data_IF_746231955314
#
_entry.id   IF_746231955314
#
_cell.length_a   1.000
_cell.length_b   1.000
_cell.length_c   1.000
_cell.angle_alpha   90.00
_cell.angle_beta   90.00
_cell.angle_gamma   90.00
#
_symmetry.space_group_name_H-M   'P 1'
#
loop_
_entity.id
_entity.type
_entity.pdbx_description
1 polymer ?
#
# COMPACT_ATOMS: atom_id res chain seq x y z
N UNK A 1 39.24 20.23 -18.98
CA UNK A 1 40.55 21.18 -18.42
C UNK A 1 39.92 22.82 -19.51
N UNK A 2 39.71 23.40 -18.49
CA UNK A 2 40.64 24.81 -18.48
C UNK A 2 40.19 25.21 -16.91
N UNK A 3 41.53 25.69 -16.73
CA UNK A 3 41.83 26.21 -15.72
C UNK A 3 41.64 27.49 -15.37
N UNK A 4 41.55 28.15 -14.52
CA UNK A 4 41.60 29.08 -13.22
C UNK A 4 42.55 30.58 -14.31
N UNK A 5 41.90 31.64 -13.91
CA UNK A 5 42.38 32.72 -13.29
C UNK A 5 41.47 34.25 -12.87
N UNK A 6 41.68 34.87 -11.82
CA UNK A 6 41.43 35.81 -11.93
C UNK A 6 40.91 36.08 -10.23
N UNK A 7 41.74 35.28 -9.21
CA UNK A 7 41.80 35.71 -7.68
C UNK A 7 42.47 37.42 -7.39
N UNK A 8 42.47 38.37 -6.62
CA UNK A 8 42.73 38.98 -5.96
C UNK A 8 43.19 40.43 -6.62
N UNK A 9 42.61 41.62 -5.66
CA UNK A 9 42.86 42.41 -4.80
C UNK A 9 42.06 42.65 -4.07
N UNK A 10 41.94 43.12 -2.92
CA UNK A 10 41.85 44.15 -1.72
C UNK A 10 41.64 43.32 -0.81
N UNK A 11 43.20 43.69 0.58
CA UNK A 11 43.19 43.15 2.06
C UNK A 11 42.96 44.15 2.74
N UNK A 12 42.20 43.87 3.89
CA UNK A 12 42.65 44.63 5.06
C UNK A 12 42.56 43.79 6.57
N UNK A 13 43.98 43.50 7.29
CA UNK A 13 44.28 42.62 8.22
C UNK A 13 44.12 42.65 9.54
N UNK A 14 43.61 41.89 9.92
CA UNK A 14 45.31 41.21 10.67
C UNK A 14 43.72 40.38 12.00
N UNK A 15 44.20 39.35 12.71
CA UNK A 15 46.04 39.26 12.67
C UNK A 15 45.20 37.28 13.31
N UNK A 16 46.74 36.66 13.17
CA UNK A 16 47.10 34.96 13.24
C UNK A 16 46.69 34.02 14.23
N UNK A 17 46.74 32.74 14.64
CA UNK A 17 47.12 31.95 13.43
C UNK A 17 46.23 30.82 13.95
N UNK A 18 45.76 30.21 12.78
CA UNK A 18 45.01 28.84 12.90
C UNK A 18 46.25 27.69 12.72
N UNK A 19 46.05 26.65 13.32
CA UNK A 19 46.55 25.30 13.64
C UNK A 19 45.08 24.26 12.92
N UNK A 20 45.54 23.84 11.95
CA UNK A 20 45.21 22.90 11.61
C UNK A 20 44.85 21.37 12.18
N UNK A 21 43.71 20.86 13.19
CA UNK A 21 43.98 19.60 13.50
C UNK A 21 42.85 19.14 12.49
N UNK A 22 43.09 17.80 12.03
CA UNK A 22 42.32 17.01 11.34
C UNK A 22 40.67 16.61 11.10
N UNK A 23 40.90 16.39 10.27
CA UNK A 23 39.31 15.96 9.48
C UNK A 23 38.82 15.03 10.82
N UNK A 24 37.96 15.53 11.36
CA UNK A 24 37.02 14.54 12.45
C UNK A 24 35.35 14.30 11.35
N UNK A 25 35.41 13.49 10.58
CA UNK A 25 34.17 13.44 10.41
C UNK A 25 33.06 12.90 11.28
N UNK A 26 32.74 13.74 12.03
CA UNK A 26 31.49 13.46 12.66
C UNK A 26 30.27 14.64 12.44
N UNK A 27 30.22 14.47 11.20
CA UNK A 27 28.24 14.71 10.67
C UNK A 27 27.73 14.31 11.58
N UNK A 28 27.31 14.58 12.82
CA UNK A 28 25.74 14.59 13.74
C UNK A 28 25.06 13.60 13.04
N UNK A 29 24.57 12.66 13.67
CA UNK A 29 23.79 11.70 13.80
C UNK A 29 23.12 12.18 14.86
N UNK A 30 22.49 13.18 14.81
CA UNK A 30 21.41 13.72 16.43
C UNK A 30 20.33 12.03 15.43
N UNK A 31 20.46 11.13 16.35
CA UNK A 31 19.03 10.12 15.99
C UNK A 31 17.69 10.72 16.47
N UNK A 32 17.46 11.29 15.51
CA UNK A 32 15.61 12.27 15.12
C UNK A 32 15.42 10.88 15.97
N UNK A 33 14.29 11.51 17.22
CA UNK A 33 13.22 10.46 17.31
C UNK A 33 11.87 10.80 16.89
N UNK A 34 11.30 10.08 16.64
CA UNK A 34 9.56 10.35 16.44
C UNK A 34 8.34 9.58 17.24
N UNK A 35 7.92 10.62 17.43
CA UNK A 35 6.55 9.54 18.24
C UNK A 35 5.84 9.14 17.20
N UNK A 36 5.43 7.73 17.48
CA UNK A 36 5.07 6.27 16.85
C UNK A 36 3.89 6.00 17.39
N UNK A 37 2.92 5.67 16.61
CA UNK A 37 1.65 4.64 16.87
C UNK A 37 2.45 3.01 16.82
N UNK A 38 2.24 2.07 17.78
CA UNK A 38 2.84 0.33 17.65
C UNK A 38 1.71 -0.26 17.63
N UNK A 39 1.15 -1.18 16.78
CA UNK A 39 -0.14 -1.67 16.74
C UNK A 39 -0.01 -3.42 16.25
N UNK A 40 -0.27 -3.94 16.92
CA UNK A 40 -0.01 -5.50 16.59
C UNK A 40 -1.40 -5.80 16.49
N UNK A 41 -1.51 -6.70 15.56
CA UNK A 41 -2.73 -7.14 15.37
C UNK A 41 -2.41 -8.55 14.34
N UNK A 42 -3.38 -9.04 14.19
CA UNK A 42 -3.75 -10.46 13.00
C UNK A 42 -4.59 -9.94 11.88
N UNK A 43 -4.09 -10.15 10.63
CA UNK A 43 -4.90 -10.12 9.45
C UNK A 43 -5.49 -11.07 8.44
N UNK A 44 -6.45 -11.33 8.07
CA UNK A 44 -6.77 -12.62 6.68
C UNK A 44 -7.56 -12.13 5.81
N UNK A 45 -7.60 -12.65 4.94
CA UNK A 45 -8.05 -12.68 3.80
C UNK A 45 -7.04 -11.88 2.84
N UNK A 46 -5.76 -11.65 2.82
CA UNK A 46 -4.89 -11.49 1.81
C UNK A 46 -4.91 -12.58 0.70
N UNK A 47 -4.62 -11.45 -0.49
CA UNK A 47 -4.64 -11.77 -1.67
C UNK A 47 -4.00 -12.93 -2.03
N UNK A 48 -4.30 -13.98 -2.28
CA UNK A 48 -3.05 -15.42 -2.75
C UNK A 48 -3.34 -15.87 -2.13
N UNK A 49 -3.86 -15.87 -0.54
CA UNK A 49 -3.82 -16.45 0.31
C UNK A 49 -5.43 -17.50 0.58
N UNK A 50 -5.15 -18.60 1.64
CA UNK A 50 -6.69 -18.93 1.89
C UNK A 50 -7.31 -18.41 2.60
N UNK A 51 -8.57 -18.30 3.06
CA UNK A 51 -9.19 -17.17 3.87
C UNK A 51 -8.66 -16.98 5.49
N UNK A 52 -9.12 -18.97 5.89
CA UNK A 52 -8.55 -19.19 6.91
C UNK A 52 -6.98 -18.72 7.57
N UNK A 53 -6.32 -18.21 6.94
CA UNK A 53 -5.06 -18.31 7.11
C UNK A 53 -4.55 -16.77 7.87
N UNK A 54 -4.34 -16.76 9.40
CA UNK A 54 -3.94 -15.61 9.89
C UNK A 54 -2.66 -15.47 10.52
N UNK A 55 -2.41 -14.09 9.71
CA UNK A 55 -0.58 -13.46 9.87
C UNK A 55 -1.04 -12.75 11.38
N UNK A 56 -0.06 -12.36 11.85
CA UNK A 56 0.31 -11.62 12.79
C UNK A 56 1.58 -10.57 12.84
N UNK A 57 0.80 -8.91 12.17
CA UNK A 57 1.73 -8.21 11.44
C UNK A 57 1.83 -7.06 13.03
N UNK A 58 3.39 -6.51 12.81
CA UNK A 58 3.73 -5.73 13.43
C UNK A 58 3.36 -4.22 13.07
N UNK A 59 2.87 -3.16 13.37
CA UNK A 59 2.78 -2.05 12.24
C UNK A 59 3.56 -0.73 13.26
N UNK A 60 4.21 -0.22 12.99
CA UNK A 60 4.86 1.13 13.65
C UNK A 60 4.74 2.16 12.30
N UNK A 61 3.88 3.12 12.93
CA UNK A 61 3.20 4.61 12.44
C UNK A 61 3.79 5.60 12.92
N UNK A 62 4.47 6.28 12.00
CA UNK A 62 5.01 7.75 12.44
C UNK A 62 4.21 8.85 11.34
N UNK A 63 4.54 10.22 11.31
CA UNK A 63 3.79 10.91 10.88
C UNK A 63 3.77 10.84 9.41
N UNK A 64 4.46 10.73 9.11
CA UNK A 64 5.25 10.49 7.48
C UNK A 64 5.44 9.05 6.98
N UNK A 65 5.15 8.02 8.08
CA UNK A 65 6.22 6.89 7.40
C UNK A 65 5.38 5.39 8.57
N UNK A 66 5.18 4.36 8.13
CA UNK A 66 5.10 3.39 8.05
C UNK A 66 6.03 2.22 8.24
N UNK A 67 6.52 1.63 9.10
CA UNK A 67 7.18 0.05 8.73
C UNK A 67 5.64 -0.90 9.26
N UNK A 68 6.13 -2.04 8.48
CA UNK A 68 4.71 -3.15 8.54
C UNK A 68 6.01 -4.30 9.06
N UNK A 69 5.87 -5.08 9.43
CA UNK A 69 7.04 -6.43 9.30
C UNK A 69 5.45 -7.48 9.99
N UNK A 70 5.91 -8.35 8.82
CA UNK A 70 4.58 -9.96 8.93
C UNK A 70 5.80 -10.61 9.61
N UNK A 71 5.26 -10.48 11.46
CA UNK A 71 6.13 -11.53 12.02
C UNK A 71 6.99 -13.00 11.67
N UNK A 72 5.52 -13.87 11.00
CA UNK A 72 5.42 -14.67 10.49
C UNK A 72 6.20 -15.36 9.58
N UNK A 73 6.62 -14.52 8.64
CA UNK A 73 7.21 -14.47 7.49
C UNK A 73 8.78 -13.65 7.06
N UNK A 74 8.84 -12.68 8.21
CA UNK A 74 9.80 -12.04 8.60
C UNK A 74 9.93 -10.93 7.61
N UNK A 75 8.65 -10.58 6.75
CA UNK A 75 9.18 -9.56 6.00
C UNK A 75 8.52 -8.23 6.19
N UNK A 76 9.40 -7.31 5.37
CA UNK A 76 9.24 -5.87 6.06
C UNK A 76 8.86 -4.72 4.55
N UNK A 77 7.98 -4.10 5.49
CA UNK A 77 7.94 -2.85 4.16
C UNK A 77 7.86 -1.51 4.89
N UNK A 78 8.04 -1.07 4.07
CA UNK A 78 8.50 0.84 4.52
C UNK A 78 7.67 1.08 3.94
N UNK A 79 6.60 2.59 4.14
CA UNK A 79 5.93 3.41 3.55
C UNK A 79 6.63 4.32 3.67
N UNK A 80 7.08 5.34 2.91
CA UNK A 80 7.36 6.63 2.96
C UNK A 80 7.00 8.03 2.49
N UNK A 81 6.26 8.72 3.09
CA UNK A 81 5.53 9.94 2.53
C UNK A 81 6.42 11.40 2.60
N UNK A 82 7.53 11.71 3.19
CA UNK A 82 8.63 12.37 3.20
C UNK A 82 9.41 12.83 2.24
N UNK A 83 9.23 12.37 0.77
CA UNK A 83 9.67 12.69 -0.16
C UNK A 83 8.56 13.43 -1.17
N UNK A 84 8.94 13.65 -2.13
CA UNK A 84 8.54 14.33 -3.19
C UNK A 84 7.31 13.50 -4.03
N UNK A 85 7.22 11.78 -3.76
CA UNK A 85 5.96 11.02 -4.02
C UNK A 85 6.17 10.25 -3.01
N UNK A 86 5.11 9.12 -2.79
CA UNK A 86 5.32 8.04 -1.48
C UNK A 86 5.88 6.68 -2.25
N UNK A 87 6.98 6.35 -1.22
CA UNK A 87 7.55 5.67 -1.89
C UNK A 87 7.96 3.73 -0.76
N UNK A 88 6.94 2.89 -1.62
CA UNK A 88 7.03 1.85 -0.68
C UNK A 88 7.93 1.02 -1.09
N UNK A 89 8.94 0.72 0.50
CA UNK A 89 9.96 -0.20 0.13
C UNK A 89 9.69 -1.47 0.68
N UNK A 90 9.77 -2.93 0.04
CA UNK A 90 9.49 -4.06 -0.03
C UNK A 90 11.46 -4.96 0.76
N UNK A 91 11.18 -5.44 1.62
CA UNK A 91 12.55 -6.08 2.16
C UNK A 91 12.29 -7.49 2.59
N UNK A 92 13.31 -8.31 1.37
CA UNK A 92 13.02 -9.50 2.14
C UNK A 92 13.67 -10.01 3.32
N UNK A 93 13.15 -11.21 3.27
CA UNK A 93 13.28 -11.53 5.13
C UNK A 93 14.47 -12.13 5.17
N UNK A 94 15.57 -12.16 4.70
CA UNK A 94 16.85 -11.92 5.28
C UNK A 94 17.37 -11.00 4.89
N UNK A 95 16.81 -9.67 4.45
CA UNK A 95 17.53 -8.65 4.96
C UNK A 95 18.69 -8.18 3.79
N UNK A 96 18.82 -8.86 2.68
CA UNK A 96 19.73 -9.40 2.19
C UNK A 96 19.51 -8.33 0.77
N UNK A 97 18.16 -8.07 0.22
CA UNK A 97 18.01 -6.88 -0.62
C UNK A 97 16.17 -6.43 -0.34
N UNK A 98 16.03 -5.17 -1.35
CA UNK A 98 14.58 -4.67 -1.41
C UNK A 98 13.94 -4.00 -2.76
N UNK A 99 12.78 -3.55 -2.86
CA UNK A 99 12.22 -3.53 -3.70
C UNK A 99 11.31 -2.01 -3.55
N UNK A 100 11.25 -1.34 -4.54
CA UNK A 100 11.10 -0.07 -4.62
C UNK A 100 9.84 0.05 -5.45
N UNK A 101 8.79 0.82 -4.93
CA UNK A 101 7.33 1.15 -5.86
C UNK A 101 7.03 2.53 -5.60
N UNK A 102 6.65 3.01 -6.31
CA UNK A 102 6.40 4.49 -6.78
C UNK A 102 4.42 4.44 -7.03
N UNK A 103 4.24 3.98 -7.83
CA UNK A 103 2.56 3.82 -8.61
C UNK A 103 1.90 2.95 -7.31
N UNK A 104 1.93 3.23 -6.23
CA UNK A 104 0.88 2.61 -5.27
C UNK A 104 -0.75 2.86 -5.71
N UNK A 105 -0.96 3.95 -6.37
CA UNK A 105 -2.44 4.22 -6.93
C UNK A 105 -2.54 3.56 -8.19
N UNK A 106 -2.01 2.32 -8.82
CA UNK A 106 -2.32 1.72 -10.47
C UNK A 106 -3.33 1.07 -10.17
N UNK A 107 -3.59 0.56 -9.37
CA UNK A 107 -4.93 -0.64 -8.58
C UNK A 107 -6.12 -0.06 -9.11
N UNK A 108 -6.49 1.66 -9.30
CA UNK A 108 -7.63 2.34 -9.01
C UNK A 108 -7.78 3.03 -10.53
N UNK A 109 -6.00 3.15 -11.13
CA UNK A 109 -5.86 3.91 -12.62
C UNK A 109 -6.66 2.68 -12.71
N UNK A 110 -6.15 1.21 -13.16
CA UNK A 110 -6.61 0.57 -14.25
C UNK A 110 -8.70 0.19 -13.35
N UNK A 111 -8.73 -0.13 -12.45
CA UNK A 111 -10.32 -0.18 -12.08
C UNK A 111 -10.98 1.10 -12.70
N UNK A 112 -10.39 2.23 -13.08
CA UNK A 112 -11.49 3.29 -13.43
C UNK A 112 -11.69 3.01 -15.07
N UNK A 113 -10.34 2.92 -15.40
CA UNK A 113 -10.25 2.43 -16.79
C UNK A 113 -11.01 1.32 -17.41
N UNK A 114 -11.30 -0.02 -16.33
CA UNK A 114 -12.25 -0.87 -16.78
C UNK A 114 -14.18 -0.54 -16.47
N UNK A 115 -13.87 0.26 -15.44
CA UNK A 115 -14.99 1.04 -15.35
C UNK A 115 -15.98 1.72 -16.71
N UNK A 116 -15.31 2.16 -16.92
CA UNK A 116 -15.15 2.90 -18.50
C UNK A 116 -15.49 2.18 -19.38
N UNK A 117 -14.80 1.08 -19.82
CA UNK A 117 -14.88 0.61 -20.74
C UNK A 117 -16.06 -0.46 -20.58
N UNK A 118 -16.73 -0.96 -19.47
CA UNK A 118 -17.73 -1.41 -18.65
C UNK A 118 -19.33 -0.34 -19.46
N UNK A 119 -19.07 0.95 -18.92
CA UNK A 119 -20.09 1.83 -19.33
C UNK A 119 -20.42 1.87 -20.57
N UNK A 120 -19.15 2.12 -21.90
CA UNK A 120 -19.23 2.32 -23.43
C UNK A 120 -19.84 0.95 -23.76
N UNK A 121 -19.59 -0.10 -22.84
CA UNK A 121 -20.17 -1.17 -23.94
C UNK A 121 -21.74 -1.62 -23.53
N UNK A 122 -22.05 -1.04 -22.23
CA UNK A 122 -23.60 -0.62 -21.48
C UNK A 122 -24.50 -0.07 -22.59
N UNK A 123 -23.96 0.63 -23.16
CA UNK A 123 -24.78 1.43 -24.09
C UNK A 123 -25.73 1.02 -25.00
N UNK A 124 -24.68 -0.11 -25.90
CA UNK A 124 -25.27 -1.03 -27.00
C UNK A 124 -26.52 -1.81 -26.11
N UNK A 125 -26.87 -1.77 -25.22
CA UNK A 125 -27.86 -3.02 -24.12
C UNK A 125 -28.64 -2.10 -24.22
N UNK A 126 -30.12 -2.98 -24.29
CA UNK A 126 -31.42 -2.17 -23.89
C UNK A 126 -31.58 -1.73 -22.06
N UNK A 127 -32.16 -0.94 -22.18
CA UNK A 127 -32.14 0.00 -20.76
C UNK A 127 -32.44 -0.99 -19.39
N UNK A 128 -33.37 -2.39 -19.73
CA UNK A 128 -33.60 -3.34 -18.71
C UNK A 128 -32.18 -4.15 -17.89
N UNK A 129 -31.32 -4.68 -19.10
CA UNK A 129 -30.29 -4.91 -19.20
C UNK A 129 -29.22 -4.53 -18.94
N UNK A 130 -29.20 -3.03 -19.37
CA UNK A 130 -28.04 -1.82 -19.18
C UNK A 130 -28.56 -1.61 -17.40
N UNK A 131 -29.49 -1.72 -16.67
CA UNK A 131 -29.92 -0.93 -15.20
C UNK A 131 -29.00 -2.63 -14.57
N UNK A 132 -29.51 -3.47 -15.10
CA UNK A 132 -29.06 -4.90 -14.01
C UNK A 132 -27.75 -4.97 -14.38
N UNK A 133 -27.08 -4.22 -15.83
CA UNK A 133 -25.24 -5.10 -15.32
C UNK A 133 -24.59 -3.91 -14.84
N UNK A 134 -25.24 -2.46 -14.89
CA UNK A 134 -24.49 -1.18 -13.86
C UNK A 134 -25.21 -1.80 -12.67
N UNK A 135 -25.87 -1.72 -11.77
CA UNK A 135 -26.10 -2.24 -10.51
C UNK A 135 -25.11 -3.59 -10.36
N UNK A 136 -25.32 -4.51 -11.13
CA UNK A 136 -24.39 -5.96 -10.60
C UNK A 136 -22.68 -5.02 -10.67
N UNK A 137 -22.46 -4.46 -11.33
CA UNK A 137 -21.14 -3.81 -11.10
C UNK A 137 -21.15 -2.99 -10.26
N UNK A 138 -21.79 -2.50 -9.73
CA UNK A 138 -21.83 -1.51 -8.56
C UNK A 138 -21.38 0.23 -9.11
N UNK A 139 -21.81 0.14 -10.33
CA UNK A 139 -22.03 2.04 -10.94
C UNK A 139 -22.89 2.35 -11.30
N UNK A 140 -22.91 3.57 -10.95
CA UNK A 140 -24.25 4.43 -11.27
C UNK A 140 -23.45 5.92 -12.22
N UNK A 141 -24.14 6.14 -12.66
CA UNK A 141 -24.59 6.90 -13.94
C UNK A 141 -25.11 8.62 -13.25
N UNK A 142 -24.59 9.40 -13.42
CA UNK A 142 -25.52 10.83 -13.61
C UNK A 142 -26.68 10.97 -14.52
N UNK A 143 -27.54 12.05 -14.71
CA UNK A 143 -28.61 12.53 -15.51
C UNK A 143 -27.56 12.42 -16.72
N UNK A 144 -26.49 13.04 -16.53
CA UNK A 144 -25.62 13.36 -18.02
C UNK A 144 -25.26 11.98 -18.87
N UNK A 145 -25.59 11.19 -18.15
CA UNK A 145 -24.71 9.74 -18.33
C UNK A 145 -23.31 9.08 -17.78
N UNK A 146 -22.51 10.34 -16.97
CA UNK A 146 -21.52 10.13 -16.75
C UNK A 146 -21.18 9.05 -15.61
N UNK A 147 -20.29 8.20 -15.29
CA UNK A 147 -19.76 7.94 -14.41
C UNK A 147 -19.77 8.76 -13.06
N UNK A 148 -20.31 8.39 -11.67
CA UNK A 148 -20.46 8.85 -10.40
C UNK A 148 -20.10 7.54 -9.50
N UNK A 149 -19.57 8.03 -8.17
CA UNK A 149 -18.95 7.23 -6.84
C UNK A 149 -20.22 7.80 -6.29
N UNK A 150 -21.22 7.44 -5.49
CA UNK A 150 -21.89 8.16 -4.13
C UNK A 150 -21.20 7.07 -3.18
N UNK A 151 -21.05 8.08 -1.96
CA UNK A 151 -20.80 7.61 -1.04
C UNK A 151 -21.08 8.01 0.00
N UNK A 152 -21.94 6.76 0.74
CA UNK A 152 -22.64 6.66 2.11
C UNK A 152 -21.85 6.29 3.24
N UNK A 153 -21.71 6.96 4.27
CA UNK A 153 -21.50 6.38 5.51
C UNK A 153 -22.11 6.63 6.69
N UNK A 154 -22.49 5.27 7.38
CA UNK A 154 -22.80 4.94 8.22
C UNK A 154 -22.46 4.71 9.88
N UNK A 155 -22.84 5.15 10.80
CA UNK A 155 -22.12 5.47 11.59
C UNK A 155 -22.71 4.76 13.14
N UNK A 156 -22.85 3.84 13.58
CA UNK A 156 -23.74 3.69 15.02
C UNK A 156 -23.20 3.51 16.01
N UNK A 157 -23.47 3.88 17.35
CA UNK A 157 -23.02 3.30 18.23
C UNK A 157 -23.38 2.35 19.01
N UNK A 158 -22.12 1.57 19.46
CA UNK A 158 -22.40 0.00 19.88
C UNK A 158 -22.29 -0.24 21.11
N UNK A 159 -22.56 -1.29 21.96
CA UNK A 159 -22.47 -1.47 23.24
C UNK A 159 -20.93 -2.42 23.57
N UNK A 160 -20.24 -2.72 22.49
CA UNK A 160 -19.08 -3.42 22.26
C UNK A 160 -17.86 -2.94 22.55
N UNK A 161 -16.91 -3.49 23.23
CA UNK A 161 -15.40 -2.78 23.36
C UNK A 161 -14.95 -3.81 22.72
N UNK A 162 -13.51 -2.74 22.62
CA UNK A 162 -12.25 -3.78 21.77
C UNK A 162 -11.04 -3.12 22.80
N UNK A 163 -10.03 -4.03 23.40
CA UNK A 163 -9.16 -3.80 24.19
C UNK A 163 -9.09 -3.00 25.47
N UNK A 164 -10.53 -3.13 26.01
CA UNK A 164 -11.59 -2.42 27.30
C UNK A 164 -11.83 -1.19 26.86
N UNK A 165 -12.01 -0.82 25.67
CA UNK A 165 -12.58 0.78 25.26
C UNK A 165 -13.95 0.41 24.31
N UNK A 166 -14.37 1.66 24.60
CA UNK A 166 -15.41 1.37 23.31
C UNK A 166 -15.61 1.88 22.55
N UNK A 167 -16.11 1.12 21.53
CA UNK A 167 -16.02 1.34 20.07
C UNK A 167 -17.46 1.91 19.08
N UNK A 168 -17.23 2.20 18.30
CA UNK A 168 -18.40 2.64 17.36
C UNK A 168 -18.17 1.93 15.87
N UNK A 169 -19.48 1.68 14.99
CA UNK A 169 -19.81 0.98 14.27
C UNK A 169 -19.44 2.35 13.14
N UNK A 170 -18.11 1.84 11.86
CA UNK A 170 -18.28 3.20 10.73
C UNK A 170 -18.55 2.17 9.72
N UNK A 171 -19.47 2.30 9.13
CA UNK A 171 -19.51 1.71 7.49
C UNK A 171 -19.26 2.71 6.24
N UNK A 172 -18.63 2.31 5.34
CA UNK A 172 -18.31 2.78 4.01
C UNK A 172 -18.55 2.19 3.36
N UNK A 173 -19.52 2.68 1.88
CA UNK A 173 -20.34 2.66 1.07
C UNK A 173 -19.92 3.02 -0.30
N UNK A 174 -19.33 2.64 -1.09
CA UNK A 174 -19.41 2.94 -2.66
C UNK A 174 -20.14 2.59 -3.52
N UNK A 175 -21.73 3.37 -4.21
CA UNK A 175 -22.54 2.96 -5.01
C UNK A 175 -22.91 1.50 -4.43
N UNK A 176 -23.50 1.62 -3.24
CA UNK A 176 -24.21 0.41 -2.18
C UNK A 176 -23.13 -0.67 -2.10
N UNK A 177 -21.69 -0.83 -2.81
CA UNK A 177 -20.64 -1.55 -2.57
C UNK A 177 -20.43 -1.75 -0.99
N UNK A 178 -19.97 -2.34 0.03
CA UNK A 178 -19.51 -2.21 0.76
C UNK A 178 -18.21 -1.93 1.04
N UNK A 179 -17.23 -1.02 1.15
CA UNK A 179 -15.99 -1.11 1.22
C UNK A 179 -15.02 -0.75 2.68
N UNK A 180 -16.10 -0.20 3.83
CA UNK A 180 -14.95 -0.61 5.11
C UNK A 180 -16.18 -0.82 5.94
N UNK A 181 -15.88 -1.46 6.98
CA UNK A 181 -16.71 -1.97 8.27
C UNK A 181 -15.73 -2.02 9.42
N UNK A 182 -15.88 -1.28 10.17
CA UNK A 182 -14.79 -0.84 10.79
C UNK A 182 -15.08 -0.76 12.54
N UNK A 183 -14.46 -1.38 13.24
CA UNK A 183 -14.97 -0.51 14.67
C UNK A 183 -13.81 0.14 15.48
N UNK A 184 -14.37 1.45 15.61
CA UNK A 184 -13.21 2.22 15.47
C UNK A 184 -13.48 2.70 17.02
N UNK A 185 -12.65 2.59 18.03
CA UNK A 185 -12.25 3.55 19.09
C UNK A 185 -11.92 5.17 19.18
N UNK A 186 -12.83 5.58 20.13
CA UNK A 186 -12.42 6.92 20.23
C UNK A 186 -10.88 7.60 21.27
N UNK A 187 -10.06 7.22 19.86
CA UNK A 187 -8.70 7.49 20.64
C UNK A 187 -8.35 8.37 19.73
N UNK A 188 -7.59 9.62 20.66
CA UNK A 188 -7.28 10.89 19.80
C UNK A 188 -5.61 10.31 19.30
N UNK A 189 -5.53 9.86 17.98
CA UNK A 189 -4.42 9.75 17.23
C UNK A 189 -3.47 11.04 16.86
N UNK A 190 -2.04 10.79 17.18
CA UNK A 190 -1.33 11.54 16.96
C UNK A 190 -0.87 12.04 15.85
N UNK A 191 -0.98 11.14 14.52
CA UNK A 191 -1.68 12.15 12.93
C UNK A 191 -2.73 11.67 12.56
N UNK A 192 -3.41 11.83 11.69
CA UNK A 192 -3.65 11.32 10.60
C UNK A 192 -3.53 10.60 9.51
N UNK A 193 -4.58 8.99 10.06
CA UNK A 193 -4.62 8.01 9.16
C UNK A 193 -4.61 7.73 7.73
N UNK A 194 -5.32 8.92 7.16
CA UNK A 194 -5.86 8.68 6.19
C UNK A 194 -4.98 9.27 5.15
N UNK A 195 -3.88 10.16 5.28
CA UNK A 195 -2.82 9.90 4.09
C UNK A 195 -1.64 8.84 3.67
N UNK A 196 -1.91 7.32 5.01
CA UNK A 196 -1.33 6.61 4.44
C UNK A 196 -2.37 5.80 3.84
N UNK A 197 -3.58 5.73 3.57
CA UNK A 197 -4.51 4.70 2.96
C UNK A 197 -4.71 5.49 1.69
N UNK A 198 -4.73 6.99 1.72
CA UNK A 198 -3.93 7.87 0.47
C UNK A 198 -3.29 7.08 -0.63
N UNK A 199 -1.87 7.40 0.03
CA UNK A 199 -0.77 6.93 -0.55
C UNK A 199 -0.55 5.01 -0.98
N UNK A 200 -1.44 4.36 -0.08
CA UNK A 200 -1.34 2.94 -0.45
C UNK A 200 -2.44 2.34 -2.01
N UNK A 201 -3.23 3.27 -2.50
CA UNK A 201 -3.86 3.61 -3.49
C UNK A 201 -4.90 2.27 -3.35
N UNK A 202 -5.22 2.08 -1.90
CA UNK A 202 -6.08 0.67 -1.98
C UNK A 202 -7.66 1.80 -1.97
N UNK A 203 -7.72 2.55 -1.83
CA UNK A 203 -9.38 3.57 -2.09
C UNK A 203 -9.16 4.45 -3.10
N UNK A 204 -10.53 4.42 -4.13
CA UNK A 204 -10.63 6.01 -4.64
C UNK A 204 -10.80 7.60 -3.53
N UNK A 205 -10.36 8.57 -4.64
CA UNK A 205 -10.51 9.48 -3.87
C UNK A 205 -11.54 10.10 -2.95
N UNK A 206 -12.67 9.35 -3.55
CA UNK A 206 -14.03 9.60 -3.10
C UNK A 206 -14.15 9.46 -1.29
N UNK A 207 -14.18 7.80 -1.19
CA UNK A 207 -14.09 6.99 -0.19
C UNK A 207 -13.16 7.13 0.46
N UNK A 208 -11.57 7.93 0.07
CA UNK A 208 -10.02 8.52 1.09
C UNK A 208 -11.04 9.69 1.40
N UNK A 209 -11.66 10.66 0.89
CA UNK A 209 -12.40 11.61 1.99
C UNK A 209 -13.06 11.48 2.54
N UNK A 210 -14.20 10.04 2.57
CA UNK A 210 -14.85 9.84 3.83
C UNK A 210 -14.56 8.94 5.01
N UNK A 211 -12.76 8.47 4.72
CA UNK A 211 -11.99 8.18 5.69
C UNK A 211 -11.26 9.09 7.11
N UNK A 212 -10.84 10.30 5.81
CA UNK A 212 -10.29 11.30 6.14
C UNK A 212 -10.71 12.05 7.68
N UNK A 213 -12.09 11.73 7.27
CA UNK A 213 -13.39 12.23 8.70
C UNK A 213 -13.48 11.61 9.44
N UNK A 214 -13.00 10.08 9.32
CA UNK A 214 -13.46 9.35 10.63
C UNK A 214 -12.05 9.29 11.92
N UNK A 215 -12.70 10.23 13.27
CA UNK A 215 -11.75 10.21 14.08
C UNK A 215 -12.08 9.29 14.74
N UNK A 216 -10.97 8.99 15.70
CA UNK A 216 -10.27 7.13 16.58
C UNK A 216 -9.29 6.35 15.98
N UNK A 217 -9.09 5.35 16.07
CA UNK A 217 -8.42 4.57 15.97
C UNK A 217 -9.64 3.24 15.58
N UNK A 218 -9.50 2.48 14.31
CA UNK A 218 -9.66 1.40 13.60
C UNK A 218 -8.89 0.20 14.38
N UNK A 219 -9.91 -0.84 15.49
CA UNK A 219 -9.23 -1.77 16.01
C UNK A 219 -9.47 -2.66 15.37
N UNK A 220 -10.66 -2.80 14.79
CA UNK A 220 -11.05 -4.32 14.21
C UNK A 220 -11.64 -3.74 12.75
N UNK A 221 -11.96 -4.67 12.19
CA UNK A 221 -12.83 -4.04 10.92
C UNK A 221 -12.30 -5.20 9.04
N UNK A 222 -13.10 -5.03 8.68
CA UNK A 222 -12.62 -5.24 7.11
C UNK A 222 -12.65 -4.24 5.97
N UNK A 223 -11.67 -4.51 5.45
CA UNK A 223 -11.46 -3.28 4.00
C UNK A 223 -11.77 -4.36 2.88
N UNK A 224 -12.72 -4.07 2.06
CA UNK A 224 -12.37 -4.65 0.47
C UNK A 224 -11.57 -3.86 -0.54
N UNK A 225 -10.77 -4.25 -0.97
CA UNK A 225 -9.95 -3.43 -1.63
C UNK A 225 -10.51 -4.30 -3.01
N UNK A 226 -10.85 -2.84 -3.96
CA UNK A 226 -11.83 -3.33 -4.68
C UNK A 226 -10.65 -2.77 -5.98
N UNK A 227 -10.70 -3.95 -7.03
CA UNK A 227 -9.83 -4.38 -8.00
C UNK A 227 -11.09 -3.81 -9.45
N UNK A 228 -10.12 -3.82 -10.50
CA UNK A 228 -10.80 -4.15 -11.69
C UNK A 228 -11.59 -5.06 -11.96
N UNK A 229 -11.48 -6.30 -11.12
CA UNK A 229 -11.96 -7.30 -11.33
C UNK A 229 -12.55 -7.82 -10.03
N UNK A 230 -12.14 -7.75 -9.16
CA UNK A 230 -12.52 -8.36 -7.74
C UNK A 230 -12.47 -7.32 -6.43
N UNK A 231 -13.20 -8.07 -5.90
CA UNK A 231 -13.21 -7.48 -4.31
C UNK A 231 -12.34 -8.37 -3.65
N UNK A 232 -11.57 -7.90 -3.00
CA UNK A 232 -10.84 -9.01 -1.91
C UNK A 232 -11.16 -8.26 -0.28
N UNK A 233 -11.57 -9.21 0.14
CA UNK A 233 -11.75 -8.86 1.76
C UNK A 233 -10.47 -9.09 2.86
N UNK A 234 -9.81 -8.04 3.27
CA UNK A 234 -8.89 -8.05 4.60
C UNK A 234 -9.68 -7.70 5.68
N UNK A 235 -9.08 -8.60 6.20
CA UNK A 235 -9.35 -9.01 7.69
C UNK A 235 -8.48 -8.22 9.01
N UNK A 236 -8.77 -7.25 9.78
CA UNK A 236 -8.07 -7.19 10.51
C UNK A 236 -8.34 -7.16 11.93
N UNK A 237 -7.52 -7.26 12.70
CA UNK A 237 -8.00 -7.05 14.10
C UNK A 237 -6.75 -6.73 14.96
N UNK A 238 -6.57 -5.65 15.93
CA UNK A 238 -5.61 -5.28 16.94
C UNK A 238 -5.68 -6.06 18.37
N UNK A 239 -4.12 -6.56 18.49
CA UNK A 239 -4.56 -7.19 19.40
C UNK A 239 -3.73 -6.53 20.43
N UNK A 240 -2.80 -5.53 20.11
CA UNK A 240 -2.06 -4.25 21.23
C UNK A 240 -1.96 -3.10 20.95
N UNK A 241 -1.78 -1.82 21.14
CA UNK A 241 -1.32 -0.59 20.41
C UNK A 241 -0.69 -0.22 21.82
N UNK A 242 0.11 0.80 21.56
CA UNK A 242 1.19 1.44 21.99
C UNK A 242 1.50 2.77 21.71
N UNK A 243 2.10 4.36 22.26
CA UNK A 243 2.92 5.07 21.82
C UNK A 243 3.85 5.10 22.38
N UNK A 244 5.08 5.44 21.60
CA UNK A 244 6.18 5.59 22.30
C UNK A 244 7.34 6.28 21.03
N UNK A 245 7.45 7.17 21.52
CA UNK A 245 9.44 7.33 20.70
C UNK A 245 9.91 6.72 20.21
N UNK A 246 10.43 6.89 18.87
CA UNK A 246 11.29 5.50 18.33
C UNK A 246 12.26 6.29 17.15
N UNK A 247 13.53 5.73 17.30
CA UNK A 247 14.49 6.31 16.20
C UNK A 247 13.97 5.86 14.70
N UNK A 248 14.20 7.36 13.99
CA UNK A 248 13.74 7.34 12.75
C UNK A 248 14.22 6.96 12.08
N UNK A 249 15.64 6.39 12.26
CA UNK A 249 16.37 5.54 11.61
C UNK A 249 15.32 3.39 11.09
N UNK A 250 14.72 3.25 12.44
CA UNK A 250 13.47 2.65 12.15
C UNK A 250 13.01 2.25 11.11
N UNK A 251 12.44 2.97 9.74
CA UNK A 251 12.15 3.53 8.67
C UNK A 251 13.58 3.74 7.84
N UNK A 252 14.49 3.33 7.92
CA UNK A 252 15.46 2.92 6.71
C UNK A 252 15.83 2.14 6.15
N UNK A 253 16.55 1.81 5.19
CA UNK A 253 16.44 0.02 4.69
C UNK A 253 17.79 -0.37 5.67
N UNK A 254 18.16 -1.44 5.88
CA UNK A 254 18.85 -1.50 6.68
C UNK A 254 19.90 -1.76 5.96
N UNK A 255 21.04 -1.29 7.11
CA UNK A 255 22.68 -1.08 6.22
C UNK A 255 23.13 -3.02 5.25
N UNK A 256 23.83 -2.89 4.19
CA UNK A 256 23.89 -4.21 3.63
C UNK A 256 22.65 -4.57 2.59
N UNK A 257 21.48 -4.04 2.55
CA UNK A 257 20.10 -4.52 2.17
C UNK A 257 20.60 -3.98 0.59
N UNK A 258 20.81 -4.68 -0.34
CA UNK A 258 20.70 -4.13 -1.90
C UNK A 258 19.65 -4.10 -2.55
N UNK A 259 19.54 -2.69 -3.34
CA UNK A 259 18.19 -2.87 -4.40
C UNK A 259 18.51 -3.62 -5.46
N UNK A 260 17.20 -4.34 -5.38
CA UNK A 260 16.81 -5.37 -6.62
C UNK A 260 16.49 -5.06 -7.58
N UNK A 261 17.12 -3.64 -8.68
CA UNK A 261 16.91 -3.71 -10.18
C UNK A 261 16.17 -4.21 -10.73
N UNK A 262 15.06 -3.68 -10.55
CA UNK A 262 13.79 -4.61 -11.74
C UNK A 262 13.71 -4.51 -13.10
N UNK A 263 14.40 -5.57 -13.61
CA UNK A 263 14.57 -5.45 -15.66
C UNK A 263 13.21 -5.54 -15.91
N UNK A 264 12.99 -4.16 -16.52
CA UNK A 264 11.46 -3.71 -17.29
C UNK A 264 10.97 -4.85 -18.07
N UNK A 265 11.79 -6.00 -18.48
CA UNK A 265 11.64 -6.91 -19.64
C UNK A 265 12.27 -8.34 -18.74
N UNK A 266 11.18 -9.11 -18.62
CA UNK A 266 10.99 -10.55 -18.11
C UNK A 266 10.94 -11.54 -19.28
N UNK A 267 11.04 -12.83 -18.79
CA UNK A 267 10.34 -14.03 -19.92
C UNK A 267 9.41 -14.71 -19.13
N UNK A 268 8.43 -15.13 -19.87
CA UNK A 268 7.26 -15.64 -19.80
C UNK A 268 7.41 -17.15 -19.33
N UNK A 269 7.18 -17.68 -17.74
CA UNK A 269 7.66 -18.86 -18.00
C UNK A 269 6.91 -19.86 -17.92
N UNK A 270 5.91 -20.05 -19.38
CA UNK A 270 5.46 -20.66 -19.95
C UNK A 270 5.78 -21.15 -21.38
N UNK A 271 5.56 -19.84 -22.13
CA UNK A 271 6.15 -19.79 -23.28
C UNK A 271 7.80 -19.20 -23.78
N UNK A 272 8.15 -18.83 -22.80
CA UNK A 272 9.39 -18.30 -22.56
C UNK A 272 10.10 -17.15 -23.14
N UNK A 273 8.75 -16.25 -24.23
CA UNK A 273 8.92 -15.23 -24.41
C UNK A 273 9.13 -14.22 -23.54
N UNK A 274 9.98 -13.24 -24.32
CA UNK A 274 10.25 -11.67 -23.44
C UNK A 274 8.73 -10.94 -23.43
N UNK A 275 8.35 -10.92 -22.03
CA UNK A 275 7.75 -9.79 -21.49
C UNK A 275 7.64 -8.27 -20.87
N UNK A 276 7.74 -7.35 -21.61
CA UNK A 276 7.77 -6.04 -20.52
C UNK A 276 6.54 -6.37 -19.56
N UNK A 277 7.29 -6.34 -18.23
CA UNK A 277 6.18 -6.27 -17.08
C UNK A 277 5.51 -5.71 -16.89
N UNK A 278 5.76 -4.17 -17.59
CA UNK A 278 4.15 -3.24 -17.51
C UNK A 278 3.10 -3.50 -18.62
N UNK A 279 3.61 -4.42 -19.61
CA UNK A 279 2.50 -4.44 -20.70
C UNK A 279 1.91 -6.24 -20.46
N UNK A 280 2.48 -7.02 -19.55
CA UNK A 280 2.23 -8.40 -19.89
C UNK A 280 0.84 -8.36 -19.63
N UNK A 281 0.07 -9.71 -20.09
CA UNK A 281 -1.25 -9.69 -20.41
C UNK A 281 -1.92 -10.26 -19.03
N UNK A 282 -1.16 -11.00 -18.48
CA UNK A 282 -1.92 -11.27 -16.93
C UNK A 282 0.16 -11.42 -15.94
N UNK A 283 -0.54 -11.53 -14.55
CA UNK A 283 0.41 -11.38 -12.90
C UNK A 283 0.30 -12.18 -12.52
N UNK A 284 1.25 -13.31 -11.85
CA UNK A 284 0.82 -13.96 -10.32
C UNK A 284 1.62 -13.73 -9.47
N UNK A 285 1.74 -13.83 -8.48
CA UNK A 285 2.34 -13.81 -7.22
C UNK A 285 2.81 -15.20 -6.90
N UNK A 286 4.52 -15.61 -6.51
CA UNK A 286 4.89 -16.99 -5.80
C UNK A 286 4.31 -16.84 -4.48
N UNK A 287 4.81 -18.09 -4.03
CA UNK A 287 4.59 -18.39 -2.33
C UNK A 287 5.73 -17.60 -1.66
N UNK A 288 6.44 -17.78 -2.37
CA UNK A 288 8.17 -16.38 -1.82
C UNK A 288 8.10 -14.91 -2.23
N UNK A 289 7.02 -14.17 -3.02
CA UNK A 289 6.67 -13.39 -3.00
C UNK A 289 7.12 -12.29 -4.47
N UNK A 290 7.56 -13.67 -5.33
CA UNK A 290 7.94 -12.92 -6.66
C UNK A 290 6.61 -12.92 -7.39
N UNK A 291 6.83 -11.76 -8.65
CA UNK A 291 5.98 -11.77 -9.76
C UNK A 291 6.53 -12.65 -10.24
N UNK A 292 5.22 -13.23 -10.94
CA UNK A 292 5.48 -13.87 -12.38
C UNK A 292 4.62 -12.97 -13.27
N UNK A 293 5.06 -12.76 -14.98
CA UNK A 293 4.88 -12.59 -15.92
C UNK A 293 4.77 -13.01 -16.89
N UNK A 294 3.23 -12.94 -17.69
CA UNK A 294 2.62 -13.60 -18.71
C UNK A 294 2.58 -12.88 -20.01
N UNK A 295 3.33 -13.47 -20.91
CA UNK A 295 2.80 -12.78 -22.29
C UNK A 295 1.62 -12.98 -22.92
N UNK A 296 0.89 -14.07 -22.82
CA UNK A 296 -0.85 -14.14 -22.90
C UNK A 296 -1.65 -14.76 -21.80
N UNK A 297 -2.63 -14.17 -21.68
CA UNK A 297 -3.50 -15.14 -20.50
C UNK A 297 -3.62 -16.58 -20.66
N UNK A 298 -3.48 -16.85 -21.90
CA UNK A 298 -3.33 -18.54 -21.87
C UNK A 298 -2.33 -18.94 -21.25
N UNK A 299 -1.20 -18.50 -21.51
CA UNK A 299 0.06 -19.14 -20.29
C UNK A 299 -0.24 -18.76 -19.03
N UNK A 300 -0.83 -17.44 -18.48
CA UNK A 300 -1.57 -17.53 -17.34
C UNK A 300 -2.38 -18.85 -16.80
N UNK A 301 -3.67 -19.31 -17.36
CA UNK A 301 -4.14 -20.15 -17.66
C UNK A 301 -3.46 -22.04 -17.11
N UNK A 302 -2.64 -21.82 -18.22
CA UNK A 302 -1.86 -23.09 -18.36
C UNK A 302 -1.11 -23.19 -17.29
N UNK A 303 -0.42 -22.10 -16.63
CA UNK A 303 0.40 -21.67 -15.18
C UNK A 303 -0.62 -22.40 -13.90
N UNK A 304 -1.97 -21.52 -14.14
CA UNK A 304 -2.71 -22.29 -12.64
C UNK A 304 -3.33 -23.10 -13.01
N UNK A 305 -3.37 -24.07 -14.21
CA UNK A 305 -3.90 -25.36 -14.04
C UNK A 305 -2.91 -26.04 -13.76
N UNK A 306 -1.67 -26.04 -13.94
CA UNK A 306 -0.42 -27.04 -13.88
C UNK A 306 -0.16 -26.63 -12.22
N UNK A 307 -0.17 -25.59 -11.33
CA UNK A 307 -0.40 -25.75 -9.69
C UNK A 307 -1.48 -25.96 -9.20
N UNK A 308 -2.72 -25.96 -9.38
CA UNK A 308 -3.73 -26.84 -9.02
C UNK A 308 -3.19 -27.92 -8.95
N UNK A 309 -2.93 -28.91 -10.33
CA UNK A 309 -2.64 -30.46 -9.90
C UNK A 309 -1.00 -30.80 -9.13
N UNK A 310 -0.31 -30.13 -8.94
CA UNK A 310 0.67 -30.25 -8.51
C UNK A 310 0.41 -30.38 -6.75
N UNK A 311 -0.91 -29.41 -6.38
CA UNK A 311 -1.40 -29.57 -5.41
C UNK A 311 -2.12 -30.87 -4.84
N UNK A 312 -2.42 -31.21 -5.47
CA UNK A 312 -3.78 -32.42 -5.47
C UNK A 312 -3.10 -33.78 -5.54
N UNK A 313 -1.65 -33.39 -5.80
CA UNK A 313 -0.56 -34.92 -5.94
C UNK A 313 0.57 -35.33 -4.63
N UNK A 314 -0.09 -34.59 -3.93
CA UNK A 314 0.65 -34.55 -2.57
C UNK A 314 -0.34 -35.03 -1.31
N UNK A 315 -1.88 -35.84 -1.74
CA UNK A 315 -2.71 -36.55 -1.09
C UNK A 315 -2.37 -37.77 -0.61
#
# INVERSE_FOLDING_TARGET
MNLLALSLWMSILSQDPVTVDPVSQEAKSTTSRLEALIILQEISGRPGRPDQETEIQQMVLASDRVLLEDRQRGLFNILRLDGDQPLLREISADRSVYRESSDLGRIQKDRWIQEKQLELRSRDLSTAEREQLLKASHLRLSESGELIREIRVEQSETTEQRLGLPVRSVRIYENDRLITDLLVADLEMPFPLAKFHRASGAFGAEVQGALEKIEGLPLEGVIHVVTATLSHPLTFKVTQWDRRSVPASLFDVPAGCEKLEESAFVHCPICGQQVEREASAARARTRQGDWLFFDQRECFQKWRVARKNKSSGQR
#
